data_IF_732634740049
#
_entry.id   IF_732634740049
#
_cell.length_a   1.000
_cell.length_b   1.000
_cell.length_c   1.000
_cell.angle_alpha   90.00
_cell.angle_beta   90.00
_cell.angle_gamma   90.00
#
_symmetry.space_group_name_H-M   'P 1'
#
loop_
_entity.id
_entity.type
_entity.pdbx_description
1 polymer ?
#
# COMPACT_ATOMS: atom_id res chain seq x y z
N UNK A 1 -13.00 7.59 -0.18
CA UNK A 1 -12.45 8.42 0.23
C UNK A 1 -10.86 8.72 -0.92
N UNK A 2 -10.28 9.53 -0.86
CA UNK A 2 -9.14 9.72 -1.42
C UNK A 2 -7.93 8.90 -0.94
N UNK A 3 -7.68 7.43 -0.47
CA UNK A 3 -6.65 7.12 -0.20
C UNK A 3 -5.41 8.25 0.22
N UNK A 4 -4.59 8.31 1.23
CA UNK A 4 -3.62 9.31 2.04
C UNK A 4 -2.62 8.76 0.84
N UNK A 5 -2.21 9.07 0.08
CA UNK A 5 -1.11 8.54 -0.46
C UNK A 5 0.00 8.93 -0.14
N UNK A 6 0.23 9.76 0.82
CA UNK A 6 1.54 10.30 1.26
C UNK A 6 2.06 9.26 2.67
N UNK A 7 0.81 8.83 3.16
CA UNK A 7 1.30 8.21 4.65
C UNK A 7 1.12 6.65 4.24
N UNK A 8 0.16 6.35 3.52
CA UNK A 8 1.03 5.67 2.98
C UNK A 8 2.21 4.71 2.22
N UNK A 9 2.62 5.90 1.34
CA UNK A 9 4.01 6.15 0.71
C UNK A 9 5.20 6.06 2.06
N UNK A 10 5.20 6.65 3.12
CA UNK A 10 5.87 6.57 4.45
C UNK A 10 5.57 5.48 5.05
N UNK A 11 4.73 4.92 5.24
CA UNK A 11 4.41 3.45 5.88
C UNK A 11 5.44 2.11 4.90
N UNK A 12 4.99 2.19 3.89
CA UNK A 12 5.57 1.59 3.21
C UNK A 12 7.55 1.62 2.96
N UNK A 13 7.19 2.88 2.77
CA UNK A 13 9.18 3.09 2.84
C UNK A 13 9.50 2.73 4.43
N UNK A 14 9.00 2.74 5.14
CA UNK A 14 9.68 3.23 6.54
C UNK A 14 9.64 1.89 6.84
N UNK A 15 8.89 0.60 6.81
CA UNK A 15 8.52 -0.70 7.19
C UNK A 15 9.40 -1.47 5.99
N UNK A 16 10.15 -0.72 4.53
CA UNK A 16 10.90 -1.66 3.88
C UNK A 16 9.97 -2.11 3.02
N UNK A 17 8.56 -2.52 2.64
CA UNK A 17 7.99 -3.04 1.94
C UNK A 17 8.47 -2.41 0.16
N UNK A 18 8.33 -1.51 0.27
CA UNK A 18 8.58 -1.13 -1.27
C UNK A 18 10.02 0.04 -1.17
N UNK A 19 10.59 -0.41 -2.05
CA UNK A 19 11.70 0.46 -2.33
C UNK A 19 12.16 1.80 -2.90
N UNK A 20 12.84 2.71 -2.61
CA UNK A 20 12.76 3.72 -3.21
C UNK A 20 12.58 4.24 -4.47
N UNK A 21 13.43 3.47 -5.16
CA UNK A 21 12.95 3.07 -6.60
C UNK A 21 11.53 2.90 -7.49
N UNK A 22 11.31 1.70 -6.56
CA UNK A 22 9.87 1.23 -6.86
C UNK A 22 8.95 2.31 -6.56
N UNK A 23 8.69 3.09 -5.38
CA UNK A 23 7.72 4.54 -5.32
C UNK A 23 8.35 4.81 -6.69
N UNK A 24 9.36 5.71 -6.90
CA UNK A 24 9.81 6.63 -7.97
C UNK A 24 8.99 6.17 -9.26
N UNK A 25 9.60 4.92 -9.23
CA UNK A 25 8.63 4.09 -10.66
C UNK A 25 7.28 4.38 -11.07
N UNK A 26 6.49 3.99 -9.48
CA UNK A 26 4.79 3.59 -9.63
C UNK A 26 4.39 5.31 -9.55
N UNK A 27 5.36 5.95 -8.68
CA UNK A 27 4.62 7.61 -8.79
C UNK A 27 4.84 7.89 -10.47
N UNK A 28 5.63 8.02 -11.34
CA UNK A 28 5.79 8.24 -12.73
C UNK A 28 4.92 7.65 -13.26
N UNK A 29 4.34 6.48 -13.43
CA UNK A 29 2.79 5.65 -14.04
C UNK A 29 1.59 6.41 -13.43
N UNK A 30 1.84 6.47 -12.24
CA UNK A 30 0.67 6.84 -11.85
C UNK A 30 0.06 8.69 -12.44
N UNK A 31 1.56 9.30 -12.65
CA UNK A 31 1.10 10.77 -13.33
C UNK A 31 0.84 10.65 -14.64
N UNK A 32 1.63 10.08 -15.46
CA UNK A 32 1.23 9.46 -16.90
C UNK A 32 -0.17 8.48 -17.01
N UNK A 33 -0.60 8.39 -16.01
CA UNK A 33 -2.17 7.15 -16.31
C UNK A 33 -3.07 7.61 -15.60
N UNK A 34 -2.91 9.19 -14.50
CA UNK A 34 -4.05 9.69 -14.19
C UNK A 34 -4.44 8.98 -12.69
N UNK A 35 -3.45 8.02 -12.53
CA UNK A 35 -4.19 7.11 -11.32
C UNK A 35 -3.37 7.34 -9.87
N UNK A 36 -4.15 6.22 -9.11
CA UNK A 36 -3.46 6.88 -7.57
C UNK A 36 -2.26 5.68 -7.63
N UNK A 37 -1.10 6.31 -6.67
CA UNK A 37 -0.40 5.76 -6.44
C UNK A 37 -0.08 3.88 -5.74
N UNK A 38 -1.26 4.00 -5.00
CA UNK A 38 -1.79 2.64 -4.48
C UNK A 38 -1.91 1.90 -5.86
N UNK A 39 -2.65 2.08 -6.63
CA UNK A 39 -3.55 1.58 -7.66
C UNK A 39 -2.70 0.75 -9.05
N UNK A 40 -1.29 1.85 -8.89
CA UNK A 40 0.06 1.66 -9.81
C UNK A 40 1.01 0.46 -8.93
N UNK A 41 1.26 0.72 -7.45
CA UNK A 41 1.58 -0.28 -6.90
C UNK A 41 0.95 -1.86 -6.94
N UNK A 42 -0.70 -1.78 -6.71
CA UNK A 42 -1.14 -2.95 -6.99
C UNK A 42 -1.05 -3.92 -8.25
N UNK A 43 -0.89 -2.93 -9.18
CA UNK A 43 -1.37 -3.39 -10.69
C UNK A 43 0.16 -3.65 -11.03
N UNK A 44 1.66 -3.40 -10.60
CA UNK A 44 2.59 -4.21 -10.96
C UNK A 44 3.20 -5.13 -9.98
N UNK A 45 2.22 -5.16 -8.96
CA UNK A 45 2.44 -6.42 -8.19
C UNK A 45 3.55 -6.29 -7.13
N UNK A 46 3.84 -4.48 -7.07
CA UNK A 46 4.74 -4.53 -5.84
C UNK A 46 4.18 -4.32 -4.37
N UNK A 47 2.86 -4.34 -4.12
CA UNK A 47 1.81 -4.69 -2.79
C UNK A 47 0.94 -5.41 -2.84
N UNK A 48 0.42 -6.07 -2.08
CA UNK A 48 -0.74 -7.42 -2.21
C UNK A 48 -1.84 -5.76 -1.53
N UNK A 49 -2.90 -6.16 -1.56
CA UNK A 49 -4.15 -5.62 -0.75
C UNK A 49 -4.35 -5.91 0.73
N UNK A 50 -3.41 -7.12 1.31
CA UNK A 50 -3.46 -7.29 2.29
C UNK A 50 -2.26 -6.57 3.20
N UNK A 51 -1.30 -6.28 2.91
CA UNK A 51 -0.02 -5.78 2.81
C UNK A 51 -0.36 -4.07 3.14
N UNK A 52 -2.04 -3.78 2.08
CA UNK A 52 -2.12 -2.08 2.20
C UNK A 52 -2.83 -2.26 3.67
N UNK A 53 -3.74 -3.73 3.92
CA UNK A 53 -4.63 -3.30 5.14
C UNK A 53 -3.72 -3.38 6.29
N UNK A 54 -2.27 -3.81 5.84
CA UNK A 54 -1.15 -4.16 7.29
C UNK A 54 -0.68 -2.97 7.67
N UNK A 55 -0.44 -2.00 6.64
CA UNK A 55 0.46 -1.05 6.44
C UNK A 55 -0.89 0.18 7.14
N UNK A 56 -1.98 0.19 7.02
CA UNK A 56 -2.95 1.14 7.15
C UNK A 56 -3.30 0.59 9.06
N UNK A 57 -3.22 -0.35 9.11
CA UNK A 57 -3.70 -0.59 10.68
C UNK A 57 -2.37 -0.16 11.13
N UNK A 58 -1.23 -0.57 10.87
CA UNK A 58 0.56 0.03 11.67
C UNK A 58 0.39 1.30 11.83
N UNK A 59 -0.48 2.16 10.52
CA UNK A 59 0.14 3.94 10.66
C UNK A 59 -0.81 4.06 11.78
N UNK A 60 -2.15 3.66 12.11
CA UNK A 60 -3.32 4.06 13.08
C UNK A 60 -3.11 3.27 14.58
N UNK A 61 -1.85 2.88 14.28
CA UNK A 61 -1.80 1.38 15.76
C UNK A 61 -2.80 0.62 16.27
N UNK A 62 -3.70 0.43 15.67
CA UNK A 62 -4.44 -0.75 15.51
C UNK A 62 -4.29 -2.25 14.87
N UNK A 63 -5.14 -3.14 15.49
CA UNK A 63 -4.71 -4.78 15.18
C UNK A 63 -4.74 -4.36 13.99
N UNK A 64 -4.22 -5.22 12.78
CA UNK A 64 -4.45 -5.74 11.42
C UNK A 64 -4.89 -7.00 11.61
N UNK A 65 -6.72 -7.44 11.18
CA UNK A 65 -7.69 -8.19 11.25
C UNK A 65 -7.42 -8.94 9.71
N UNK A 66 -6.72 -10.37 9.77
CA UNK A 66 -6.50 -11.02 8.18
C UNK A 66 -8.09 -12.10 8.37
N UNK A 67 -9.06 -11.61 7.38
CA UNK A 67 -10.24 -11.89 7.29
C UNK A 67 -9.89 -12.97 5.95
N UNK A 68 -8.99 -13.19 5.39
CA UNK A 68 -8.65 -14.36 4.50
C UNK A 68 -8.37 -15.59 4.61
N UNK A 69 -7.61 -15.81 6.61
CA UNK A 69 -6.72 -16.76 6.84
C UNK A 69 -8.18 -17.05 8.07
N UNK A 70 -8.94 -16.41 8.63
CA UNK A 70 -9.34 -16.69 9.87
C UNK A 70 -11.32 -16.70 10.38
N UNK A 71 -11.64 -17.41 8.87
CA UNK A 71 -12.83 -17.80 9.16
C UNK A 71 -13.61 -18.54 10.77
N UNK A 72 -14.15 -18.13 11.07
CA UNK A 72 -14.57 -19.08 12.17
C UNK A 72 -15.46 -20.41 11.77
N UNK A 73 -14.76 -21.64 11.88
CA UNK A 73 -15.84 -22.61 11.43
C UNK A 73 -16.74 -22.81 12.18
#
# INVERSE_FOLDING_TARGET
MPLNDTQLKDVLLSQHYVGKDDIRHAERLAKERGAFLVDVLLAEGLITSDLVGQAFAESYGVPYADLNTHTPS
#
